data_IF_162365926518
#
_entry.id   IF_162365926518
#
_cell.length_a   1.000
_cell.length_b   1.000
_cell.length_c   1.000
_cell.angle_alpha   90.00
_cell.angle_beta   90.00
_cell.angle_gamma   90.00
#
_symmetry.space_group_name_H-M   'P 1'
#
loop_
_entity.id
_entity.type
_entity.pdbx_description
1 polymer ?
#
# COMPACT_ATOMS: atom_id res chain seq x y z
N UNK A 1 -15.86 6.84 -7.93
CA UNK A 1 -16.68 5.49 -7.97
C UNK A 1 -17.48 5.19 -7.11
N UNK A 2 -18.96 4.61 -7.92
CA UNK A 2 -20.09 4.30 -6.83
C UNK A 2 -19.51 3.08 -5.64
N UNK A 3 -20.17 3.25 -4.50
CA UNK A 3 -19.70 1.93 -3.22
C UNK A 3 -20.03 0.46 -4.25
N UNK A 4 -21.16 0.68 -5.27
CA UNK A 4 -21.56 -1.03 -5.77
C UNK A 4 -20.55 -1.39 -7.16
N UNK A 5 -20.23 -0.59 -7.51
CA UNK A 5 -18.73 -0.77 -8.54
C UNK A 5 -17.44 -0.95 -7.53
N UNK A 6 -17.22 -1.11 -6.28
CA UNK A 6 -15.74 -1.60 -6.20
C UNK A 6 -15.76 -3.10 -5.79
N UNK A 7 -14.48 -2.85 -5.97
CA UNK A 7 -14.57 -4.85 -5.45
C UNK A 7 -13.70 -5.46 -5.16
N UNK A 8 -13.57 -6.37 -4.64
CA UNK A 8 -12.71 -7.17 -3.26
C UNK A 8 -11.51 -7.20 -4.61
N UNK A 9 -10.31 -6.64 -3.92
CA UNK A 9 -8.80 -6.50 -3.86
C UNK A 9 -8.35 -5.22 -4.61
N UNK A 10 -9.39 -4.06 -5.00
CA UNK A 10 -9.64 -3.40 -5.35
C UNK A 10 -8.92 -2.15 -4.18
N UNK A 11 -9.01 -0.87 -4.59
CA UNK A 11 -8.55 0.60 -3.32
C UNK A 11 -9.90 1.12 -3.39
N UNK A 12 -9.95 1.71 -2.22
CA UNK A 12 -10.60 3.04 -1.55
C UNK A 12 -10.05 3.60 -0.56
N UNK A 13 -10.65 5.36 -0.89
CA UNK A 13 -10.68 6.02 0.52
C UNK A 13 -11.41 5.74 1.54
N UNK A 14 -11.05 5.45 2.59
CA UNK A 14 -11.83 5.40 3.69
C UNK A 14 -10.79 6.19 5.13
N UNK A 15 -11.78 7.10 5.67
CA UNK A 15 -11.30 8.33 6.44
C UNK A 15 -10.17 9.23 6.14
N UNK A 16 -9.80 9.32 4.98
CA UNK A 16 -8.55 9.98 4.10
C UNK A 16 -7.52 9.20 3.93
N UNK A 17 -7.56 7.67 3.81
CA UNK A 17 -6.36 6.64 4.35
C UNK A 17 -6.90 5.56 2.59
N UNK A 18 -5.66 5.34 2.20
CA UNK A 18 -5.62 4.28 0.99
C UNK A 18 -5.68 3.27 1.47
N UNK A 19 -6.95 2.63 1.36
CA UNK A 19 -6.77 0.94 1.57
C UNK A 19 -7.19 0.21 0.38
N UNK A 20 -7.07 -1.50 1.20
CA UNK A 20 -7.30 -2.19 -0.15
C UNK A 20 -8.32 -2.62 0.14
N UNK A 21 -9.65 -3.35 -0.38
CA UNK A 21 -10.61 -4.05 -0.01
C UNK A 21 -10.53 -5.15 0.37
N UNK A 22 -10.63 -5.89 1.18
CA UNK A 22 -10.71 -7.50 1.46
C UNK A 22 -11.70 -8.44 1.66
N UNK A 23 -12.42 -7.58 2.24
CA UNK A 23 -14.23 -8.12 2.22
C UNK A 23 -15.14 -7.03 1.64
N UNK A 24 -16.44 -7.38 1.16
CA UNK A 24 -17.49 -6.41 0.80
C UNK A 24 -18.98 -7.29 0.92
N UNK A 25 -19.94 -6.81 1.26
CA UNK A 25 -20.75 -7.39 1.53
C UNK A 25 -22.10 -6.69 1.21
N UNK A 26 -23.39 -6.88 0.60
CA UNK A 26 -24.36 -5.80 -0.11
C UNK A 26 -26.01 -6.43 1.12
N UNK A 27 -26.05 -5.11 1.40
CA UNK A 27 -27.47 -5.95 2.40
C UNK A 27 -28.74 -4.79 2.08
N UNK A 28 -29.64 -5.14 1.45
CA UNK A 28 -31.24 -4.75 1.53
C UNK A 28 -31.68 -4.31 2.64
N UNK A 29 -32.04 -2.84 3.24
CA UNK A 29 -33.46 -3.02 4.40
C UNK A 29 -34.34 -2.30 4.11
N UNK A 30 -35.52 -3.62 4.43
CA UNK A 30 -36.92 -2.73 4.57
C UNK A 30 -37.46 -2.81 2.74
N UNK A 31 -38.57 -2.33 2.66
CA UNK A 31 -39.37 -2.20 1.53
C UNK A 31 -39.35 -1.01 0.52
N UNK A 32 -38.53 0.27 1.13
CA UNK A 32 -37.74 0.87 0.45
C UNK A 32 -36.21 1.37 0.71
N UNK A 33 -36.13 0.11 1.11
CA UNK A 33 -34.75 0.54 1.52
C UNK A 33 -33.57 0.66 0.45
N UNK A 34 -32.42 1.15 0.53
CA UNK A 34 -31.86 1.23 -0.66
C UNK A 34 -30.68 0.25 -0.35
N UNK A 35 -29.99 -0.36 -1.16
CA UNK A 35 -28.70 -1.58 -0.88
C UNK A 35 -27.89 -0.72 0.23
N UNK A 36 -27.14 -1.37 0.75
CA UNK A 36 -25.78 -0.31 1.88
C UNK A 36 -24.63 -1.57 1.47
N UNK A 37 -23.60 -0.89 0.90
CA UNK A 37 -22.68 -1.65 0.99
C UNK A 37 -21.49 -1.78 2.11
N UNK A 38 -21.20 -3.09 3.01
CA UNK A 38 -20.73 -2.89 4.28
C UNK A 38 -18.96 -3.41 3.48
N UNK A 39 -17.79 -2.39 3.62
CA UNK A 39 -16.35 -2.53 3.19
C UNK A 39 -15.96 -3.10 4.47
N UNK A 40 -15.03 -3.86 4.05
CA UNK A 40 -13.73 -4.11 5.23
C UNK A 40 -12.36 -3.92 3.97
N UNK A 41 -11.80 -3.41 4.68
CA UNK A 41 -10.61 -2.93 4.15
C UNK A 41 -9.30 -2.55 4.84
N UNK A 42 -7.87 -3.09 4.38
CA UNK A 42 -6.86 -2.64 5.35
C UNK A 42 -6.05 -1.57 4.65
N UNK A 43 -5.50 -0.05 5.73
CA UNK A 43 -4.76 0.49 5.15
C UNK A 43 -3.92 0.27 4.29
N UNK A 44 -3.03 0.50 3.06
CA UNK A 44 -1.94 -0.12 2.78
C UNK A 44 -1.05 0.46 3.03
N UNK A 45 -0.89 1.44 4.00
CA UNK A 45 0.72 2.00 4.69
C UNK A 45 0.20 1.36 6.00
N UNK A 46 -0.24 1.09 7.17
CA UNK A 46 -0.36 1.02 8.56
C UNK A 46 -0.83 -0.84 8.90
N UNK A 47 -1.68 -1.03 7.67
CA UNK A 47 -1.77 -2.59 8.08
C UNK A 47 -3.47 -2.47 9.08
N UNK A 48 -3.79 -1.51 9.03
CA UNK A 48 -4.84 -1.37 10.27
C UNK A 48 -6.33 -1.37 9.37
N UNK A 49 -6.89 -2.18 10.01
CA UNK A 49 -8.42 -2.77 9.62
C UNK A 49 -9.46 -1.47 9.92
N UNK A 50 -9.90 -1.00 8.56
CA UNK A 50 -10.97 -0.14 8.06
C UNK A 50 -12.30 -0.42 8.08
N UNK A 51 -13.73 -0.31 8.49
CA UNK A 51 -14.81 -0.46 7.84
C UNK A 51 -15.50 0.47 7.65
N UNK A 52 -16.61 0.37 6.79
CA UNK A 52 -17.49 1.67 6.37
C UNK A 52 -18.35 0.71 5.81
N UNK A 53 -19.72 1.71 5.93
CA UNK A 53 -21.12 0.91 5.12
C UNK A 53 -21.44 2.22 4.76
N UNK A 54 -21.71 1.76 2.86
CA UNK A 54 -22.36 3.03 2.26
C UNK A 54 -23.36 3.06 1.52
N UNK A 55 -24.30 3.80 1.26
CA UNK A 55 -25.37 3.26 0.03
C UNK A 55 -24.75 3.18 -0.96
N UNK A 56 -25.40 2.16 -1.58
CA UNK A 56 -24.99 1.62 -3.01
C UNK A 56 -24.41 2.41 -4.34
N UNK A 57 -25.05 3.41 -4.14
CA UNK A 57 -25.19 4.39 -4.85
C UNK A 57 -24.57 5.11 -4.37
N UNK A 58 -24.01 5.23 -3.78
CA UNK A 58 -22.66 6.82 -3.28
C UNK A 58 -21.56 6.64 -3.63
N UNK A 59 -21.10 7.69 -4.43
CA UNK A 59 -19.05 7.96 -4.84
C UNK A 59 -18.19 7.91 -3.87
N UNK A 60 -17.41 6.93 -3.97
CA UNK A 60 -16.53 6.73 -3.20
C UNK A 60 -15.19 7.26 -3.95
N UNK A 61 -14.16 7.99 -3.11
CA UNK A 61 -12.88 8.03 -4.00
C UNK A 61 -12.22 6.87 -3.65
N UNK A 62 -11.19 7.01 -5.37
CA UNK A 62 -10.44 5.82 -5.50
C UNK A 62 -9.00 6.44 -5.57
N UNK A 63 -7.92 5.44 -4.37
CA UNK A 63 -6.82 6.36 -5.23
C UNK A 63 -6.03 5.79 -5.99
N UNK A 64 -5.34 6.55 -6.32
CA UNK A 64 -3.92 5.89 -7.18
C UNK A 64 -3.35 5.96 -6.76
N UNK A 65 -2.92 4.00 -6.37
CA UNK A 65 -1.82 3.38 -6.16
C UNK A 65 -1.06 3.08 -6.68
N UNK A 66 0.49 3.89 -6.49
CA UNK A 66 1.69 2.60 -7.69
C UNK A 66 2.49 1.94 -6.68
N UNK A 67 3.21 0.85 -7.48
CA UNK A 67 3.98 0.34 -6.67
C UNK A 67 5.36 0.06 -7.96
N UNK A 68 6.69 0.67 -7.55
CA UNK A 68 7.85 0.43 -8.55
C UNK A 68 8.42 0.27 -7.32
N UNK A 69 9.51 -0.96 -7.93
CA UNK A 69 10.82 -1.39 -7.63
C UNK A 69 11.98 -0.55 -7.78
N UNK A 70 12.71 -0.42 -6.42
CA UNK A 70 13.92 0.49 -6.77
C UNK A 70 14.71 -0.87 -6.34
N UNK A 71 16.32 -0.32 -6.40
CA UNK A 71 17.55 -0.93 -5.85
C UNK A 71 17.93 0.18 -4.93
N UNK A 72 18.59 -0.62 -3.85
CA UNK A 72 18.99 -0.39 -2.56
C UNK A 72 20.46 -0.56 -3.10
N UNK A 73 20.55 1.24 -2.31
CA UNK A 73 21.86 1.56 -2.63
C UNK A 73 22.83 1.46 -1.09
N UNK A 74 22.25 1.76 -0.50
CA UNK A 74 22.53 2.05 1.39
C UNK A 74 21.57 2.56 1.99
N UNK A 75 21.39 2.50 3.63
CA UNK A 75 20.63 2.77 4.42
C UNK A 75 21.54 3.48 5.06
N UNK A 76 20.98 4.55 5.36
CA UNK A 76 21.57 5.78 6.13
C UNK A 76 21.35 5.78 7.88
N UNK A 77 22.25 6.61 8.50
CA UNK A 77 22.29 6.49 9.86
C UNK A 77 20.91 7.11 10.41
N UNK A 78 20.85 7.79 9.87
CA UNK A 78 19.22 8.83 10.24
C UNK A 78 18.04 7.83 9.60
N UNK A 79 18.11 6.99 8.99
CA UNK A 79 17.05 5.87 8.93
C UNK A 79 16.32 6.24 7.91
N UNK A 80 16.94 6.52 6.71
CA UNK A 80 16.46 6.63 5.16
C UNK A 80 17.31 5.22 4.32
N UNK A 81 16.56 5.40 3.57
CA UNK A 81 16.72 4.10 1.78
C UNK A 81 17.74 5.14 1.38
N UNK A 82 18.19 4.58 0.43
CA UNK A 82 19.35 5.22 -0.38
C UNK A 82 18.71 4.08 -1.59
N UNK A 83 18.16 4.58 -2.62
CA UNK A 83 17.30 3.76 -3.73
C UNK A 83 17.94 4.24 -5.31
N UNK A 84 17.85 3.65 -6.18
CA UNK A 84 17.94 4.00 -7.51
C UNK A 84 17.05 3.48 -8.14
N UNK A 85 16.70 3.93 -9.04
CA UNK A 85 15.31 3.77 -10.05
C UNK A 85 16.12 2.97 -11.48
N UNK A 86 15.54 2.51 -12.65
CA UNK A 86 16.31 1.64 -13.49
C UNK A 86 16.78 2.67 -14.84
N UNK A 87 16.24 4.02 -14.80
CA UNK A 87 16.66 5.11 -14.99
C UNK A 87 18.28 5.41 -14.74
N UNK A 88 18.23 5.13 -13.63
CA UNK A 88 19.55 5.94 -12.71
C UNK A 88 19.45 6.72 -11.78
N UNK A 89 18.39 7.52 -12.33
CA UNK A 89 17.70 8.45 -10.83
C UNK A 89 17.85 7.72 -9.56
N UNK A 90 18.52 8.63 -8.93
CA UNK A 90 18.56 8.53 -7.08
C UNK A 90 17.28 8.99 -6.29
N UNK A 91 16.94 8.07 -5.47
CA UNK A 91 15.73 8.41 -4.36
C UNK A 91 16.56 8.44 -3.29
N UNK A 92 15.97 9.50 -2.39
CA UNK A 92 16.60 9.19 -0.41
C UNK A 92 15.19 9.88 0.40
N UNK A 93 14.53 9.81 0.11
CA UNK A 93 13.33 10.41 0.89
C UNK A 93 12.56 9.33 0.98
N UNK A 94 12.81 8.02 0.98
CA UNK A 94 11.70 6.93 1.69
C UNK A 94 12.51 6.26 3.00
N UNK A 95 11.74 6.31 4.38
CA UNK A 95 12.12 6.14 5.55
C UNK A 95 12.22 4.25 5.50
N UNK A 96 13.85 3.52 6.29
CA UNK A 96 13.42 2.31 6.78
C UNK A 96 11.92 2.45 7.53
N UNK A 97 10.91 1.48 6.59
CA UNK A 97 10.27 1.16 7.70
C UNK A 97 10.09 -0.01 9.16
N UNK A 98 9.57 0.51 10.08
CA UNK A 98 9.21 -0.20 11.02
C UNK A 98 8.47 -1.94 10.86
N UNK A 99 8.72 -2.60 11.80
CA UNK A 99 8.84 -3.69 12.07
C UNK A 99 9.20 -4.92 10.77
N UNK A 100 8.50 -5.88 10.42
CA UNK A 100 9.02 -7.17 9.44
C UNK A 100 9.82 -6.51 8.42
N UNK A 101 9.07 -5.23 7.56
CA UNK A 101 9.63 -5.20 6.50
C UNK A 101 11.02 -4.50 6.36
N UNK A 102 11.10 -3.61 7.63
CA UNK A 102 12.22 -3.18 7.96
C UNK A 102 13.28 -3.88 8.22
N UNK A 103 13.35 -5.02 9.23
CA UNK A 103 14.11 -6.23 9.47
C UNK A 103 14.43 -7.52 7.79
N UNK A 104 13.67 -7.40 7.23
CA UNK A 104 13.98 -7.76 6.02
C UNK A 104 14.93 -7.02 5.04
N UNK A 105 14.56 -6.26 5.12
CA UNK A 105 15.48 -5.33 4.08
C UNK A 105 16.72 -5.37 4.97
N UNK A 106 17.23 -4.76 6.01
CA UNK A 106 18.58 -5.05 6.66
C UNK A 106 18.75 -6.51 6.50
N UNK A 107 17.80 -7.28 6.79
CA UNK A 107 18.79 -8.97 6.86
C UNK A 107 19.40 -8.94 5.22
N UNK A 108 18.45 -8.86 4.31
CA UNK A 108 18.97 -9.10 2.90
C UNK A 108 19.95 -7.85 2.55
N UNK A 109 20.26 -6.51 2.89
CA UNK A 109 21.72 -6.22 2.30
C UNK A 109 22.16 -5.83 3.48
N UNK A 110 22.13 -6.17 5.04
CA UNK A 110 23.42 -6.20 5.54
C UNK A 110 24.10 -7.24 6.12
N UNK A 111 23.13 -8.66 6.35
CA UNK A 111 23.59 -9.32 6.95
C UNK A 111 23.56 -10.59 5.99
N UNK A 112 22.98 -10.54 4.85
CA UNK A 112 23.04 -11.54 3.71
C UNK A 112 24.22 -10.92 2.83
N UNK A 113 24.32 -9.61 2.92
CA UNK A 113 25.14 -8.76 1.56
C UNK A 113 24.95 -9.36 0.02
N UNK A 114 23.19 -9.13 0.18
CA UNK A 114 22.80 -9.50 -1.11
C UNK A 114 22.31 -7.79 -2.03
N UNK A 115 22.75 -8.22 -2.97
CA UNK A 115 21.88 -6.81 -3.65
C UNK A 115 20.36 -6.89 -3.61
N UNK A 116 19.74 -5.94 -3.23
CA UNK A 116 18.12 -6.10 -2.80
C UNK A 116 17.52 -5.17 -3.76
N UNK A 117 16.20 -5.33 -3.69
CA UNK A 117 15.25 -4.55 -4.52
C UNK A 117 14.45 -4.25 -3.42
N UNK A 118 13.61 -2.91 -3.45
CA UNK A 118 12.62 -2.85 -2.50
C UNK A 118 11.92 -1.86 -3.19
N UNK A 119 10.34 -2.60 -2.97
CA UNK A 119 9.21 -2.37 -3.51
C UNK A 119 8.54 -1.20 -2.27
N UNK A 120 8.21 -0.17 -3.61
CA UNK A 120 7.52 0.90 -2.68
C UNK A 120 6.27 1.82 -3.52
N UNK A 121 5.37 1.53 -2.29
CA UNK A 121 4.27 1.95 -2.50
C UNK A 121 3.71 3.50 -2.64
N UNK A 122 3.25 3.89 -3.57
CA UNK A 122 3.15 5.39 -3.59
C UNK A 122 1.45 5.67 -3.68
N UNK A 123 0.82 6.54 -2.82
CA UNK A 123 -0.81 6.97 -2.97
C UNK A 123 -0.76 7.77 -1.69
N UNK A 124 -1.73 9.10 -1.94
CA UNK A 124 -2.54 10.17 -1.64
C UNK A 124 -1.05 11.11 -1.05
N UNK A 125 0.15 10.62 -1.54
CA UNK A 125 0.73 12.05 -1.48
C UNK A 125 1.71 11.06 -0.14
N UNK A 126 1.58 9.52 0.06
CA UNK A 126 2.84 9.12 0.95
C UNK A 126 3.59 8.19 -0.16
N UNK A 127 4.93 7.61 0.25
CA UNK A 127 5.38 6.54 -0.17
C UNK A 127 6.31 5.59 1.12
N UNK A 128 6.06 4.50 1.09
CA UNK A 128 6.06 3.68 1.53
C UNK A 128 6.99 2.42 1.35
N UNK A 129 7.98 1.86 1.99
CA UNK A 129 8.98 0.71 1.59
C UNK A 129 7.44 -0.04 2.08
N UNK A 130 7.34 -1.16 1.10
CA UNK A 130 6.21 -1.87 1.88
C UNK A 130 6.78 -3.89 1.77
N UNK A 131 8.07 -3.79 0.50
CA UNK A 131 8.65 -5.36 0.79
C UNK A 131 9.95 -5.00 -0.21
N UNK A 132 10.39 -6.39 0.30
CA UNK A 132 11.92 -6.11 -0.20
C UNK A 132 12.15 -7.60 -0.61
N UNK A 133 13.02 -7.78 -1.62
CA UNK A 133 13.36 -8.78 -2.03
C UNK A 133 14.83 -9.10 -2.82
N UNK A 134 15.41 -9.98 -2.53
CA UNK A 134 16.78 -10.06 -3.43
C UNK A 134 16.84 -9.73 -5.22
N UNK A 135 17.47 -9.27 -5.47
CA UNK A 135 17.74 -8.79 -7.08
C UNK A 135 17.70 -9.89 -7.66
N UNK A 136 17.10 -9.94 -8.79
CA UNK A 136 17.97 -11.25 -9.78
C UNK A 136 18.76 -10.65 -10.65
N UNK A 137 19.53 -11.69 -10.61
CA UNK A 137 21.10 -11.64 -10.75
C UNK A 137 20.88 -11.55 -12.63
N UNK A 138 21.40 -10.66 -13.51
CA UNK A 138 21.50 -10.32 -14.50
C UNK A 138 22.60 -11.40 -15.33
#
# INVERSE_FOLDING_TARGET
>A
MQCSALRKNGYVVIKNRPCKIVEMSTSKTGKHGHAKVHLVAIDIFTSKKLEDLCPSTHNMEVPNVYRKEYQLLDITDDGFLSLMSDDGSTKDDVKLPEGEVGEKIEKLFRVEEKDTNVVVLTAMGEEVAMDAKEAPRS
#
